data_IF_589867161001
#
_entry.id   IF_589867161001
#
_cell.length_a   1.000
_cell.length_b   1.000
_cell.length_c   1.000
_cell.angle_alpha   90.00
_cell.angle_beta   90.00
_cell.angle_gamma   90.00
#
_symmetry.space_group_name_H-M   'P 1'
#
loop_
_entity.id
_entity.type
_entity.pdbx_description
1 polymer ?
#
# COMPACT_ATOMS: atom_id res chain seq x y z
N UNK A 1 5.66 33.38 81.03
CA UNK A 1 6.31 32.20 80.88
C UNK A 1 6.29 32.01 79.66
N UNK A 2 7.10 32.47 78.65
CA UNK A 2 7.97 31.46 77.54
C UNK A 2 7.52 30.88 76.71
N UNK A 3 8.28 31.28 75.61
CA UNK A 3 8.76 31.10 74.25
C UNK A 3 8.99 29.44 74.61
N UNK A 4 9.23 28.39 73.07
CA UNK A 4 9.70 29.30 72.13
C UNK A 4 9.23 28.10 70.83
N UNK A 5 9.07 29.27 69.30
CA UNK A 5 9.55 28.53 68.10
C UNK A 5 9.88 26.88 67.77
N UNK A 6 9.46 26.96 66.08
CA UNK A 6 9.84 25.74 65.57
C UNK A 6 9.12 26.18 64.10
N UNK A 7 10.88 26.44 62.70
CA UNK A 7 10.65 25.97 61.73
C UNK A 7 10.31 26.16 60.42
N UNK A 8 10.01 27.41 60.10
CA UNK A 8 10.43 27.59 58.33
C UNK A 8 10.81 26.50 57.32
N UNK A 9 9.89 25.83 56.60
CA UNK A 9 10.80 24.59 55.67
C UNK A 9 10.47 25.35 54.33
N UNK A 10 11.48 25.52 54.02
CA UNK A 10 11.02 25.95 52.00
C UNK A 10 11.14 24.84 51.76
N UNK A 11 9.89 24.96 50.51
CA UNK A 11 10.15 24.00 49.37
C UNK A 11 11.08 24.52 48.23
N UNK A 12 11.94 24.17 47.87
CA UNK A 12 12.32 24.80 46.79
C UNK A 12 11.98 23.53 45.53
N UNK A 13 11.73 24.56 44.57
CA UNK A 13 11.20 24.39 43.66
C UNK A 13 12.28 24.20 42.41
N UNK A 14 12.71 22.99 42.35
CA UNK A 14 13.77 22.36 41.19
C UNK A 14 12.79 23.05 39.85
N UNK A 15 12.81 23.57 39.19
CA UNK A 15 12.26 23.80 37.90
C UNK A 15 13.58 22.56 36.81
N UNK A 16 13.20 21.61 36.69
CA UNK A 16 13.95 20.52 35.50
C UNK A 16 13.36 21.60 34.34
N UNK A 17 14.12 22.19 33.70
CA UNK A 17 14.15 22.15 31.95
C UNK A 17 14.62 21.42 31.61
N UNK A 18 14.13 20.07 31.07
CA UNK A 18 15.07 19.23 29.76
C UNK A 18 14.85 20.07 28.96
N UNK A 19 15.63 20.89 28.64
CA UNK A 19 16.24 21.24 27.34
C UNK A 19 16.58 19.64 26.35
N UNK A 20 15.77 19.29 25.66
CA UNK A 20 16.30 18.22 24.43
C UNK A 20 17.01 18.82 23.18
N UNK A 21 18.13 19.03 22.66
CA UNK A 21 19.07 19.46 22.10
C UNK A 21 18.25 19.59 20.92
N UNK A 22 17.47 20.34 19.93
CA UNK A 22 16.92 20.44 18.22
C UNK A 22 18.24 20.30 17.47
N UNK A 23 19.18 20.29 18.15
CA UNK A 23 20.59 20.69 16.96
C UNK A 23 21.16 18.85 16.84
N UNK A 24 20.63 18.21 17.79
CA UNK A 24 20.72 16.70 16.59
C UNK A 24 20.08 15.74 15.75
N UNK A 25 18.66 16.28 16.06
CA UNK A 25 17.88 15.44 14.78
C UNK A 25 18.29 16.57 13.26
N UNK A 26 18.68 17.58 13.41
CA UNK A 26 18.71 18.01 11.53
C UNK A 26 20.08 17.32 11.15
N UNK A 27 20.59 17.13 11.90
CA UNK A 27 22.09 16.57 11.69
C UNK A 27 22.23 15.35 10.79
N UNK A 28 21.27 14.53 12.50
CA UNK A 28 20.78 13.21 11.63
C UNK A 28 19.81 12.79 10.30
N UNK A 29 19.36 14.13 10.11
CA UNK A 29 18.33 14.29 8.94
C UNK A 29 19.22 14.76 7.43
N UNK A 30 20.57 15.58 7.98
CA UNK A 30 20.99 15.71 6.76
C UNK A 30 22.05 14.63 6.42
N UNK A 31 22.39 13.59 7.37
CA UNK A 31 23.36 12.36 6.88
C UNK A 31 22.58 11.75 6.25
N UNK A 32 21.17 11.15 6.83
CA UNK A 32 20.11 10.37 6.08
C UNK A 32 20.08 11.14 4.55
N UNK A 33 19.96 12.03 4.99
CA UNK A 33 19.35 12.76 3.50
C UNK A 33 21.03 12.86 2.22
N UNK A 34 21.72 13.03 2.34
CA UNK A 34 23.26 12.73 1.82
C UNK A 34 23.61 11.11 1.39
N UNK A 35 23.24 10.86 2.35
CA UNK A 35 23.50 9.18 2.52
C UNK A 35 22.15 8.40 1.53
N UNK A 36 21.35 8.80 1.48
CA UNK A 36 20.14 8.35 0.64
C UNK A 36 20.50 9.09 -1.24
N UNK A 37 20.96 10.08 -1.17
CA UNK A 37 21.01 10.49 -2.29
C UNK A 37 22.40 9.66 -2.87
N UNK A 38 23.40 9.40 -1.97
CA UNK A 38 24.69 8.76 -2.89
C UNK A 38 24.18 7.02 -2.84
N UNK A 39 23.62 6.56 -1.85
CA UNK A 39 23.18 5.24 -2.25
C UNK A 39 22.23 4.59 -3.23
N UNK A 40 21.34 6.02 -3.99
CA UNK A 40 20.36 5.96 -4.73
C UNK A 40 20.38 6.19 -5.99
N UNK A 41 21.84 6.42 -6.05
CA UNK A 41 22.70 5.96 -7.79
C UNK A 41 21.91 6.36 -8.42
N UNK A 42 21.50 7.40 -9.17
CA UNK A 42 20.67 7.87 -10.16
C UNK A 42 21.65 7.76 -11.74
N UNK A 43 21.95 7.09 -12.25
CA UNK A 43 22.53 7.68 -13.54
C UNK A 43 22.25 8.46 -14.29
N UNK A 44 23.66 9.01 -14.59
CA UNK A 44 23.64 10.10 -15.95
C UNK A 44 22.43 10.64 -17.09
N UNK A 45 22.57 9.21 -17.77
CA UNK A 45 21.30 9.51 -18.58
C UNK A 45 19.60 9.88 -18.34
N UNK A 46 19.67 8.95 -16.77
CA UNK A 46 18.24 9.55 -16.15
C UNK A 46 18.92 10.81 -15.99
N UNK A 47 19.32 11.00 -15.47
CA UNK A 47 19.52 12.45 -15.01
C UNK A 47 19.63 13.82 -15.97
N UNK A 48 19.58 13.64 -16.86
CA UNK A 48 19.33 14.50 -17.99
C UNK A 48 17.86 14.78 -18.40
N UNK A 49 16.85 13.60 -18.28
CA UNK A 49 15.43 14.04 -18.87
C UNK A 49 14.43 13.77 -17.43
N UNK A 50 15.07 13.61 -15.86
CA UNK A 50 14.92 14.16 -14.80
C UNK A 50 15.29 15.24 -14.04
N UNK A 51 16.01 15.91 -15.11
CA UNK A 51 16.63 17.17 -13.67
C UNK A 51 16.10 18.22 -13.37
N UNK A 52 14.76 18.75 -14.21
CA UNK A 52 13.95 19.98 -13.46
C UNK A 52 12.66 18.95 -12.66
N UNK A 53 12.26 17.77 -13.21
CA UNK A 53 11.31 16.89 -12.05
C UNK A 53 11.99 16.45 -11.36
N UNK A 54 13.12 15.96 -10.87
CA UNK A 54 13.49 15.42 -9.59
C UNK A 54 13.44 16.08 -8.75
N UNK A 55 14.35 17.35 -8.89
CA UNK A 55 14.55 18.40 -8.00
C UNK A 55 12.93 19.10 -7.05
N UNK A 56 11.93 18.84 -7.51
CA UNK A 56 10.92 18.97 -7.03
C UNK A 56 10.27 17.69 -6.58
N UNK A 57 10.44 16.61 -7.17
CA UNK A 57 10.00 15.16 -6.83
C UNK A 57 10.51 14.96 -5.66
N UNK A 58 11.73 14.82 -5.41
CA UNK A 58 12.37 14.47 -4.30
C UNK A 58 11.80 15.73 -2.94
N UNK A 59 12.08 17.22 -3.76
CA UNK A 59 12.36 18.00 -2.27
C UNK A 59 10.54 18.72 -2.34
N UNK A 60 9.93 18.46 -3.52
CA UNK A 60 8.50 18.54 -3.26
C UNK A 60 8.17 16.76 -2.96
N UNK A 61 7.66 16.01 -3.33
CA UNK A 61 7.16 14.93 -3.14
C UNK A 61 7.53 14.79 -1.78
N UNK A 62 9.07 14.40 -1.29
CA UNK A 62 9.78 13.94 0.11
C UNK A 62 8.77 15.00 0.93
N UNK A 63 9.00 16.40 0.75
CA UNK A 63 8.99 17.35 1.71
C UNK A 63 7.36 18.21 1.68
N UNK A 64 6.65 17.91 0.45
CA UNK A 64 4.87 17.73 0.26
C UNK A 64 4.49 16.58 1.15
N UNK A 65 4.49 15.63 1.43
CA UNK A 65 5.05 14.70 2.78
C UNK A 65 5.16 15.60 4.29
N UNK A 66 5.82 16.55 4.01
CA UNK A 66 6.29 17.21 5.29
C UNK A 66 5.56 18.99 5.08
N UNK A 67 4.36 19.08 4.08
CA UNK A 67 3.86 20.78 3.93
C UNK A 67 2.94 20.83 5.22
N UNK A 68 3.11 22.11 5.48
CA UNK A 68 2.58 23.24 6.57
C UNK A 68 1.04 22.92 6.95
N UNK A 69 0.24 22.60 5.51
CA UNK A 69 -1.10 22.44 5.63
C UNK A 69 -1.98 21.54 7.00
N UNK A 70 -1.00 20.79 7.21
CA UNK A 70 -1.88 19.55 8.08
C UNK A 70 -1.36 20.10 9.53
N UNK A 71 -0.52 21.03 10.17
CA UNK A 71 0.45 21.34 10.77
C UNK A 71 -1.01 21.76 12.08
N UNK A 72 -1.95 21.11 12.86
CA UNK A 72 -2.66 21.57 13.49
C UNK A 72 -1.46 21.06 15.45
N UNK A 73 -1.48 21.89 16.11
CA UNK A 73 -0.97 22.13 17.14
C UNK A 73 -0.82 20.49 17.71
N UNK A 74 -2.07 20.01 18.19
CA UNK A 74 -1.77 18.54 18.64
C UNK A 74 -1.38 17.28 18.11
N UNK A 75 -0.70 17.51 16.76
CA UNK A 75 0.03 16.69 15.90
C UNK A 75 1.45 16.46 16.16
N UNK A 76 1.68 17.85 16.49
CA UNK A 76 3.41 18.06 16.47
C UNK A 76 3.82 17.27 17.82
N UNK A 77 3.13 17.48 18.28
CA UNK A 77 3.17 16.90 19.89
C UNK A 77 3.57 15.39 19.94
N UNK A 78 2.89 14.67 19.27
CA UNK A 78 2.66 13.64 19.38
C UNK A 78 3.45 12.85 18.12
N UNK A 79 4.18 13.64 17.09
CA UNK A 79 4.91 13.64 16.00
C UNK A 79 6.54 13.14 16.65
N UNK A 80 6.62 14.05 17.73
CA UNK A 80 8.24 14.60 18.78
C UNK A 80 8.73 12.99 19.35
N UNK A 81 8.00 12.82 19.64
CA UNK A 81 8.30 11.12 20.78
C UNK A 81 8.20 9.88 19.54
N UNK A 82 7.18 9.96 18.48
CA UNK A 82 7.65 8.77 17.47
C UNK A 82 8.42 8.85 16.76
N UNK A 83 9.00 10.17 17.06
CA UNK A 83 10.11 10.33 15.80
C UNK A 83 11.31 9.83 16.54
N UNK A 84 11.70 10.11 17.86
CA UNK A 84 12.17 9.39 18.91
C UNK A 84 12.81 8.22 19.01
N UNK A 85 11.22 7.40 18.77
CA UNK A 85 11.08 5.97 19.18
C UNK A 85 11.73 5.15 17.73
N UNK A 86 11.44 6.05 16.48
CA UNK A 86 11.63 5.54 15.29
C UNK A 86 13.11 5.74 14.71
N UNK A 87 13.96 7.24 15.34
CA UNK A 87 15.26 7.07 14.96
C UNK A 87 16.07 6.22 16.23
N UNK A 88 16.01 5.52 17.47
CA UNK A 88 16.12 4.74 17.88
C UNK A 88 16.57 3.24 17.49
N UNK A 89 15.49 3.29 16.60
CA UNK A 89 15.10 1.64 15.95
C UNK A 89 15.75 2.03 14.49
N UNK A 90 15.89 3.07 13.90
CA UNK A 90 16.73 3.09 12.71
C UNK A 90 18.34 3.36 13.27
N UNK A 91 18.99 3.60 14.25
CA UNK A 91 20.24 3.28 14.95
C UNK A 91 20.02 1.97 14.86
N UNK A 92 19.79 1.65 15.31
CA UNK A 92 19.97 -0.15 15.24
C UNK A 92 19.96 -0.67 13.95
N UNK A 93 19.60 -0.42 13.15
CA UNK A 93 19.90 -0.63 11.63
C UNK A 93 21.40 -0.55 11.20
N UNK A 94 22.03 0.84 11.71
CA UNK A 94 23.48 0.94 11.80
C UNK A 94 24.65 0.12 12.45
N UNK A 95 23.66 -0.74 13.12
CA UNK A 95 24.67 -1.78 14.01
C UNK A 95 25.53 -2.80 12.72
N UNK A 96 24.29 -3.24 11.95
CA UNK A 96 24.94 -3.97 10.92
C UNK A 96 24.79 -3.30 9.70
N UNK A 97 26.02 -3.82 8.78
CA UNK A 97 25.93 -3.06 7.15
C UNK A 97 24.85 -3.90 6.25
N UNK A 98 25.10 -4.77 6.79
CA UNK A 98 23.99 -5.58 5.95
C UNK A 98 22.50 -5.16 6.38
N UNK A 99 22.13 -5.21 7.09
CA UNK A 99 20.43 -4.68 7.33
C UNK A 99 20.87 -3.10 6.79
N UNK A 100 21.55 -2.22 7.14
CA UNK A 100 21.37 -0.94 6.41
C UNK A 100 21.43 -1.28 4.92
N UNK A 101 22.17 -2.26 4.38
CA UNK A 101 21.87 -2.20 2.57
C UNK A 101 20.65 -3.04 2.50
N UNK A 102 19.72 -3.33 3.22
CA UNK A 102 19.07 -3.92 3.06
C UNK A 102 17.71 -3.15 3.02
N UNK A 103 17.82 -2.09 4.15
CA UNK A 103 16.92 -0.90 4.37
C UNK A 103 17.07 0.26 3.26
N UNK A 104 18.41 0.43 2.71
CA UNK A 104 18.35 1.21 1.74
C UNK A 104 17.50 0.88 0.40
N UNK A 105 17.91 -0.56 -0.22
CA UNK A 105 17.29 -1.27 -1.25
C UNK A 105 16.14 -1.36 -1.37
N UNK A 106 15.54 -1.20 0.20
CA UNK A 106 13.70 -1.32 0.38
C UNK A 106 13.27 -0.39 -0.02
N UNK A 107 14.14 0.95 0.03
CA UNK A 107 13.88 2.11 0.17
C UNK A 107 13.88 2.86 -1.38
N UNK A 108 14.81 2.28 -1.64
CA UNK A 108 15.04 2.39 -3.37
C UNK A 108 14.09 1.57 -4.38
N UNK A 109 13.39 0.73 -3.68
CA UNK A 109 12.33 -0.06 -4.24
C UNK A 109 11.01 0.88 -4.20
N UNK A 110 10.44 1.47 -3.05
CA UNK A 110 9.57 2.27 -3.14
C UNK A 110 9.58 3.30 -3.39
N UNK A 111 10.89 4.33 -3.74
CA UNK A 111 11.13 5.10 -4.09
C UNK A 111 10.90 5.23 -6.22
N UNK A 112 10.91 4.00 -6.65
CA UNK A 112 10.91 3.76 -7.98
C UNK A 112 10.06 3.46 -8.16
N UNK A 113 9.04 3.24 -7.83
CA UNK A 113 7.24 2.75 -7.39
C UNK A 113 6.94 3.85 -7.68
N UNK A 114 6.81 4.95 -6.50
CA UNK A 114 6.57 6.51 -6.12
C UNK A 114 6.80 6.88 -7.16
N UNK A 115 8.13 7.18 -7.71
CA UNK A 115 8.13 7.55 -9.31
C UNK A 115 7.73 7.45 -10.51
N UNK A 116 7.57 6.15 -10.40
CA UNK A 116 6.98 5.09 -11.71
C UNK A 116 5.45 5.64 -12.10
N UNK A 117 4.28 5.76 -10.48
CA UNK A 117 2.97 6.28 -10.74
C UNK A 117 2.80 7.63 -10.45
N UNK A 118 3.43 8.20 -10.10
CA UNK A 118 3.65 9.99 -10.18
C UNK A 118 3.73 10.40 -11.52
N UNK A 119 5.07 10.12 -12.12
CA UNK A 119 5.12 10.47 -13.36
C UNK A 119 4.76 9.14 -14.84
N UNK A 120 3.63 8.84 -14.79
CA UNK A 120 3.28 8.00 -15.57
C UNK A 120 3.17 8.50 -16.75
N UNK A 121 2.40 9.63 -16.85
CA UNK A 121 1.89 10.47 -18.31
C UNK A 121 3.50 10.98 -18.64
N UNK A 122 4.39 11.24 -17.91
CA UNK A 122 6.02 11.98 -18.73
C UNK A 122 6.72 10.23 -19.29
N UNK A 123 7.00 9.20 -18.50
CA UNK A 123 7.05 7.70 -18.61
C UNK A 123 7.02 7.71 -19.82
N UNK A 124 5.35 7.28 -20.06
CA UNK A 124 4.27 6.82 -21.21
C UNK A 124 4.40 7.70 -22.47
N UNK A 125 4.89 9.04 -22.57
CA UNK A 125 5.15 10.11 -23.72
C UNK A 125 3.88 10.47 -24.07
N UNK A 126 2.79 10.37 -23.11
CA UNK A 126 1.53 10.79 -23.09
C UNK A 126 1.03 12.42 -23.31
N UNK A 127 0.76 13.06 -23.91
CA UNK A 127 0.37 14.49 -23.77
C UNK A 127 -0.79 14.98 -22.53
N UNK A 128 -1.07 15.43 -21.80
CA UNK A 128 -1.99 15.79 -20.58
C UNK A 128 -3.64 16.05 -21.61
N UNK A 129 -3.78 16.10 -22.20
CA UNK A 129 -5.05 16.91 -23.20
C UNK A 129 -5.21 15.28 -23.81
N UNK A 130 -4.48 14.50 -24.36
CA UNK A 130 -4.86 13.30 -25.80
C UNK A 130 -5.62 11.98 -25.34
N UNK A 131 -6.83 12.45 -25.33
CA UNK A 131 -7.76 10.98 -25.49
C UNK A 131 -7.16 9.79 -26.37
N UNK A 132 -6.83 9.36 -25.79
CA UNK A 132 -6.03 7.74 -26.46
C UNK A 132 -7.32 6.55 -26.25
N UNK A 133 -7.52 5.54 -27.62
CA UNK A 133 -7.89 4.60 -26.99
C UNK A 133 -7.17 3.70 -25.54
N UNK A 134 -8.53 2.78 -24.81
CA UNK A 134 -7.70 2.15 -23.65
C UNK A 134 -6.66 1.05 -24.16
N UNK A 135 -6.64 0.29 -25.23
CA UNK A 135 -5.49 -0.73 -25.79
C UNK A 135 -4.38 -0.11 -26.12
N UNK A 136 -4.59 1.36 -26.70
CA UNK A 136 -3.30 1.82 -26.76
C UNK A 136 -1.90 2.22 -25.80
N UNK A 137 -3.31 2.96 -24.92
CA UNK A 137 -2.64 2.88 -23.62
C UNK A 137 -2.27 1.56 -22.47
N UNK A 138 -2.95 0.59 -22.53
CA UNK A 138 -2.50 -0.73 -22.01
C UNK A 138 -1.50 -0.93 -22.79
N UNK A 139 -1.34 -1.34 -23.97
CA UNK A 139 0.23 -1.59 -25.13
C UNK A 139 1.70 -0.40 -24.91
N UNK A 140 1.19 0.80 -24.56
CA UNK A 140 2.26 1.25 -24.01
C UNK A 140 2.78 1.19 -22.94
N UNK A 141 2.03 0.64 -21.77
CA UNK A 141 2.12 0.23 -20.67
C UNK A 141 2.96 -1.09 -20.20
N UNK A 142 2.66 -2.23 -21.33
CA UNK A 142 3.55 -3.34 -21.70
C UNK A 142 4.54 -3.19 -22.07
N UNK A 143 5.26 -1.86 -23.05
CA UNK A 143 6.36 -1.39 -23.24
C UNK A 143 7.45 -1.22 -22.67
N UNK A 144 6.98 -1.18 -21.32
CA UNK A 144 7.58 -0.97 -19.87
C UNK A 144 8.48 -2.20 -19.63
N UNK A 145 9.78 -2.55 -19.02
CA UNK A 145 9.81 -3.57 -18.63
C UNK A 145 9.14 -4.41 -17.55
N UNK A 146 8.66 -5.49 -16.97
CA UNK A 146 7.91 -6.50 -16.67
C UNK A 146 7.63 -5.85 -15.22
N UNK A 147 9.13 -5.59 -14.46
CA UNK A 147 8.57 -4.77 -12.92
C UNK A 147 7.67 -3.84 -13.08
N UNK A 148 7.93 -2.66 -13.90
CA UNK A 148 7.05 -1.47 -14.12
C UNK A 148 5.69 -1.71 -14.99
N UNK A 149 5.49 -2.30 -16.01
CA UNK A 149 4.49 -2.74 -16.74
C UNK A 149 3.02 -2.52 -15.43
N UNK A 150 3.14 -3.50 -14.18
CA UNK A 150 2.33 -3.79 -13.41
C UNK A 150 1.83 -2.35 -12.99
N UNK A 151 2.76 -1.57 -12.47
CA UNK A 151 2.43 -0.05 -12.03
C UNK A 151 1.82 0.89 -12.85
N UNK A 152 2.28 0.68 -14.28
CA UNK A 152 2.00 1.51 -15.23
C UNK A 152 0.56 1.09 -15.74
N UNK A 153 0.11 -0.21 -15.52
CA UNK A 153 -1.18 -0.17 -15.85
C UNK A 153 -2.31 0.11 -14.76
N UNK A 154 -1.88 0.29 -13.64
CA UNK A 154 -2.67 0.44 -12.85
C UNK A 154 -2.63 1.89 -12.72
N UNK A 155 -2.06 2.78 -12.98
CA UNK A 155 -2.08 4.44 -13.33
C UNK A 155 -2.59 4.11 -14.45
N UNK A 156 -2.71 3.73 -15.51
CA UNK A 156 -3.31 3.65 -16.76
C UNK A 156 -5.18 3.42 -16.52
N UNK A 157 -5.52 3.02 -15.69
CA UNK A 157 -6.50 2.47 -15.06
C UNK A 157 -7.21 3.94 -14.29
N UNK A 158 -6.41 4.72 -13.89
CA UNK A 158 -6.65 5.88 -12.94
C UNK A 158 -6.73 6.76 -14.15
N UNK A 159 -6.10 7.03 -14.63
CA UNK A 159 -5.35 8.13 -15.71
C UNK A 159 -6.61 7.96 -16.81
N UNK A 160 -7.32 7.15 -17.18
CA UNK A 160 -8.13 6.88 -18.56
C UNK A 160 -9.81 7.41 -17.96
N UNK A 161 -10.11 6.58 -16.44
CA UNK A 161 -11.25 7.05 -15.29
C UNK A 161 -11.16 8.18 -15.77
N UNK A 162 -9.85 8.98 -15.05
CA UNK A 162 -10.30 10.94 -14.78
C UNK A 162 -10.24 11.30 -16.02
N UNK A 163 -9.92 11.21 -17.12
CA UNK A 163 -9.87 11.68 -18.65
C UNK A 163 -11.65 11.62 -19.01
N UNK A 164 -11.94 10.12 -18.89
CA UNK A 164 -13.46 10.44 -18.96
C UNK A 164 -14.09 11.02 -18.41
N UNK A 165 -14.28 10.48 -16.85
CA UNK A 165 -14.96 11.72 -16.04
C UNK A 165 -15.05 12.98 -16.57
N UNK A 166 -13.52 13.65 -16.95
CA UNK A 166 -13.44 15.39 -17.15
C UNK A 166 -14.66 15.53 -18.39
N UNK A 167 -14.90 14.62 -19.37
CA UNK A 167 -15.20 14.88 -20.47
C UNK A 167 -16.82 14.25 -20.69
N UNK A 168 -16.86 13.12 -19.98
CA UNK A 168 -18.52 12.78 -19.78
C UNK A 168 -19.18 12.54 -18.50
N UNK A 169 -18.35 12.82 -17.45
CA UNK A 169 -18.77 12.72 -16.21
C UNK A 169 -18.45 11.02 -15.81
N UNK A 170 -19.62 10.61 -14.32
CA UNK A 170 -19.74 9.42 -13.82
C UNK A 170 -19.47 8.41 -15.05
N UNK A 171 -19.01 7.40 -15.32
CA UNK A 171 -18.96 6.59 -16.34
C UNK A 171 -19.40 5.58 -15.74
N UNK A 172 -20.55 4.80 -17.08
CA UNK A 172 -20.93 3.64 -16.79
C UNK A 172 -20.34 2.52 -17.86
N UNK A 173 -20.37 1.20 -16.65
CA UNK A 173 -19.79 0.13 -17.65
C UNK A 173 -18.21 0.30 -18.33
N UNK A 174 -17.62 1.04 -17.82
CA UNK A 174 -15.92 1.76 -18.50
C UNK A 174 -15.08 0.49 -19.02
N UNK A 175 -14.49 -0.46 -17.54
CA UNK A 175 -14.02 -1.33 -17.91
C UNK A 175 -15.26 -3.25 -18.33
N UNK A 176 -16.16 -3.06 -18.89
CA UNK A 176 -17.10 -3.93 -18.96
C UNK A 176 -16.80 -4.61 -20.25
N UNK A 177 -17.02 -6.01 -20.00
CA UNK A 177 -16.62 -6.44 -21.88
C UNK A 177 -16.94 -5.70 -23.20
N UNK A 178 -17.97 -5.37 -23.13
CA UNK A 178 -18.45 -4.69 -24.41
C UNK A 178 -18.23 -3.38 -24.72
N UNK A 179 -17.49 -2.57 -23.29
CA UNK A 179 -16.73 -1.31 -23.13
C UNK A 179 -15.52 -1.25 -23.17
N UNK A 180 -14.45 -2.06 -22.64
CA UNK A 180 -12.94 -2.44 -22.93
C UNK A 180 -12.14 -3.41 -23.42
N UNK A 181 -11.70 -3.53 -24.94
CA UNK A 181 -10.95 -4.31 -25.43
C UNK A 181 -9.79 -4.41 -25.42
N UNK A 182 -9.28 -4.61 -23.80
CA UNK A 182 -7.81 -4.84 -23.63
C UNK A 182 -7.47 -6.42 -23.20
N UNK A 183 -6.42 -6.42 -23.19
CA UNK A 183 -6.02 -7.96 -22.75
C UNK A 183 -6.24 -8.46 -21.22
N UNK A 184 -6.57 -9.62 -21.17
CA UNK A 184 -7.22 -10.04 -19.91
C UNK A 184 -6.21 -9.93 -18.68
N UNK A 185 -5.12 -10.04 -18.76
CA UNK A 185 -3.78 -9.82 -18.24
C UNK A 185 -3.57 -8.01 -17.81
N UNK A 186 -4.37 -7.43 -18.20
CA UNK A 186 -4.15 -5.78 -17.22
C UNK A 186 -5.50 -5.73 -16.61
N UNK A 187 -6.65 -6.35 -16.74
CA UNK A 187 -7.57 -6.18 -16.44
C UNK A 187 -7.56 -5.75 -14.64
N UNK A 188 -6.87 -6.66 -13.99
CA UNK A 188 -6.66 -6.79 -12.37
C UNK A 188 -6.17 -5.65 -12.21
N UNK A 189 -5.44 -4.63 -12.59
CA UNK A 189 -4.22 -3.22 -12.61
C UNK A 189 -5.53 -2.31 -12.99
N UNK A 190 -6.01 -2.50 -14.32
CA UNK A 190 -6.70 -1.05 -14.61
C UNK A 190 -7.94 -1.08 -13.83
N UNK A 191 -8.44 -2.39 -13.62
CA UNK A 191 -9.92 -2.00 -12.49
C UNK A 191 -9.26 -1.37 -10.99
N UNK A 192 -8.27 -1.69 -10.53
CA UNK A 192 -7.15 -0.93 -9.32
C UNK A 192 -7.30 0.64 -9.69
N UNK A 193 -6.51 0.59 -10.48
CA UNK A 193 -6.40 2.40 -11.12
C UNK A 193 -7.95 2.92 -11.01
N UNK A 194 -8.79 2.44 -11.86
CA UNK A 194 -10.26 3.07 -11.97
C UNK A 194 -10.74 2.88 -10.41
N UNK A 195 -10.73 2.13 -9.03
CA UNK A 195 -10.90 2.18 -7.95
C UNK A 195 -10.42 3.63 -7.38
N UNK A 196 -9.07 3.47 -7.23
CA UNK A 196 -8.23 4.80 -6.87
C UNK A 196 -8.70 6.56 -7.36
N UNK A 197 -8.99 6.13 -8.89
CA UNK A 197 -9.61 7.33 -9.17
C UNK A 197 -11.06 7.58 -8.69
N UNK A 198 -12.02 7.03 -8.03
CA UNK A 198 -13.45 6.89 -7.77
C UNK A 198 -12.93 7.20 -6.30
N UNK A 199 -12.32 6.01 -5.76
CA UNK A 199 -12.00 6.56 -3.89
C UNK A 199 -11.81 8.09 -4.12
N UNK A 200 -10.44 8.49 -4.32
CA UNK A 200 -10.18 9.71 -4.26
C UNK A 200 -10.61 11.17 -4.83
N UNK A 201 -11.22 10.63 -5.82
CA UNK A 201 -12.74 11.92 -5.66
C UNK A 201 -13.68 12.01 -5.11
N UNK A 202 -14.17 10.77 -4.57
CA UNK A 202 -15.63 11.33 -3.94
C UNK A 202 -14.97 11.24 -2.42
N UNK A 203 -13.79 10.69 -2.12
CA UNK A 203 -13.79 11.06 -0.69
C UNK A 203 -12.81 12.55 -0.50
N UNK A 204 -12.68 13.33 -1.53
CA UNK A 204 -11.83 14.87 -1.97
C UNK A 204 -12.72 15.17 -2.65
N UNK A 205 -11.80 15.55 -4.24
CA UNK A 205 -12.63 16.56 -5.02
C UNK A 205 -14.14 16.84 -5.36
N UNK A 206 -14.34 15.79 -5.51
CA UNK A 206 -16.14 15.39 -5.63
C UNK A 206 -16.93 15.94 -4.52
N UNK A 207 -16.25 15.68 -3.55
CA UNK A 207 -17.50 15.74 -2.11
C UNK A 207 -16.45 16.60 -1.26
N UNK A 208 -16.45 18.04 -1.55
CA UNK A 208 -15.48 18.77 -0.36
C UNK A 208 -16.13 19.37 0.84
N UNK A 209 -17.48 18.93 0.67
CA UNK A 209 -18.03 19.25 2.12
C UNK A 209 -17.67 17.63 3.05
N UNK A 210 -17.19 16.88 2.86
CA UNK A 210 -16.98 15.47 3.04
C UNK A 210 -15.77 15.71 4.08
N UNK A 211 -15.88 15.63 5.86
CA UNK A 211 -14.61 15.96 6.78
C UNK A 211 -14.66 15.07 7.52
N UNK A 212 -13.69 14.83 8.11
CA UNK A 212 -13.71 13.99 9.45
C UNK A 212 -15.19 14.21 10.55
N UNK A 213 -15.58 14.72 10.58
CA UNK A 213 -16.61 15.78 11.56
C UNK A 213 -17.78 15.43 10.66
N UNK A 214 -18.27 15.03 9.68
CA UNK A 214 -19.05 14.72 8.98
C UNK A 214 -20.30 13.54 9.19
N UNK A 215 -21.78 13.76 9.07
CA UNK A 215 -22.22 13.12 10.20
C UNK A 215 -22.61 11.43 9.68
N UNK A 216 -22.66 10.29 9.85
CA UNK A 216 -22.60 9.36 9.51
C UNK A 216 -23.58 8.77 8.19
N UNK A 217 -24.55 9.64 7.86
CA UNK A 217 -25.39 9.84 6.97
C UNK A 217 -24.83 10.35 5.55
N UNK A 218 -23.90 11.44 5.58
CA UNK A 218 -23.09 11.51 4.55
C UNK A 218 -22.18 10.39 4.04
N UNK A 219 -21.19 9.75 5.10
CA UNK A 219 -20.20 8.87 4.80
C UNK A 219 -21.04 7.84 3.91
N UNK A 220 -22.49 7.82 4.13
CA UNK A 220 -22.91 6.90 4.09
C UNK A 220 -23.54 6.71 2.24
N UNK A 221 -23.80 7.70 2.25
CA UNK A 221 -24.30 8.68 0.87
C UNK A 221 -23.21 8.24 -0.09
N UNK A 222 -21.94 8.98 0.12
CA UNK A 222 -20.38 8.73 -0.53
C UNK A 222 -20.06 7.09 -0.84
N UNK A 223 -20.38 6.39 0.16
CA UNK A 223 -20.02 5.31 -0.06
C UNK A 223 -20.87 4.17 -0.91
N UNK A 224 -21.84 4.48 -0.77
CA UNK A 224 -23.36 3.86 -1.41
C UNK A 224 -22.83 4.82 -2.91
N UNK A 225 -22.61 5.73 -3.10
CA UNK A 225 -22.35 5.87 -4.91
C UNK A 225 -20.98 5.52 -4.67
N UNK A 226 -19.84 5.27 -4.69
CA UNK A 226 -18.58 4.70 -4.80
C UNK A 226 -18.66 3.03 -5.02
N UNK A 227 -20.04 2.11 -3.92
CA UNK A 227 -20.40 0.67 -4.33
C UNK A 227 -20.69 0.79 -5.82
N UNK A 228 -21.91 1.73 -6.01
CA UNK A 228 -22.66 2.02 -6.97
C UNK A 228 -21.77 1.50 -8.18
N UNK A 229 -21.22 2.87 -8.28
CA UNK A 229 -19.68 3.04 -9.42
C UNK A 229 -19.12 1.61 -9.81
N UNK A 230 -18.40 1.42 -8.60
CA UNK A 230 -17.64 -0.12 -8.55
C UNK A 230 -17.99 -1.23 -9.42
N UNK A 231 -19.81 -1.45 -9.00
CA UNK A 231 -20.61 -2.42 -9.66
C UNK A 231 -20.84 -2.16 -11.17
N UNK A 232 -21.34 -0.81 -11.51
CA UNK A 232 -21.64 -0.25 -12.50
C UNK A 232 -20.35 -0.45 -13.36
N UNK A 233 -18.93 -0.51 -13.14
CA UNK A 233 -18.32 -0.34 -14.16
C UNK A 233 -17.17 -1.55 -14.17
N UNK A 234 -16.89 -2.28 -12.76
CA UNK A 234 -16.20 -3.60 -13.36
C UNK A 234 -16.98 -4.82 -13.49
N UNK A 235 -16.02 -5.70 -14.55
CA UNK A 235 -15.94 -6.95 -15.11
C UNK A 235 -16.16 -7.74 -14.05
N UNK A 236 -17.28 -8.39 -14.34
CA UNK A 236 -17.34 -9.61 -13.28
C UNK A 236 -15.86 -10.56 -12.76
N UNK A 237 -15.76 -10.79 -11.82
CA UNK A 237 -14.69 -11.12 -10.76
C UNK A 237 -13.59 -9.73 -10.77
N UNK A 238 -13.63 -8.94 -10.93
CA UNK A 238 -12.41 -7.68 -11.06
C UNK A 238 -13.19 -6.45 -10.01
N UNK A 239 -14.23 -6.68 -8.91
CA UNK A 239 -14.60 -5.91 -8.19
C UNK A 239 -14.01 -6.01 -7.06
N UNK A 240 -12.74 -7.15 -6.36
CA UNK A 240 -11.99 -6.83 -5.65
C UNK A 240 -10.49 -5.92 -5.35
N UNK A 241 -10.49 -5.41 -6.85
CA UNK A 241 -9.18 -4.51 -6.69
C UNK A 241 -9.53 -3.20 -6.74
N UNK A 242 -11.33 -2.84 -7.31
CA UNK A 242 -11.40 -1.61 -7.41
C UNK A 242 -12.25 -0.95 -5.65
N UNK A 243 -12.47 -1.95 -5.00
CA UNK A 243 -13.11 -2.10 -3.66
C UNK A 243 -12.01 -2.00 -1.96
N UNK A 244 -10.78 -2.45 -3.07
CA UNK A 244 -9.37 -2.10 -2.07
C UNK A 244 -8.42 -1.54 -2.82
N UNK A 245 -8.84 -0.31 -3.18
CA UNK A 245 -8.08 0.85 -3.67
C UNK A 245 -8.95 1.91 -2.53
N UNK A 246 -10.35 1.75 -2.34
CA UNK A 246 -11.01 2.44 -1.30
C UNK A 246 -10.26 1.92 -0.23
N UNK A 247 -9.71 1.32 -0.09
CA UNK A 247 -9.09 1.13 1.85
C UNK A 247 -7.74 1.57 1.95
N UNK A 248 -6.90 1.67 0.68
CA UNK A 248 -5.96 2.41 -0.13
C UNK A 248 -5.61 4.03 0.25
N UNK A 249 -6.53 4.40 -0.54
CA UNK A 249 -6.76 5.50 -0.97
C UNK A 249 -7.47 6.35 0.57
N UNK A 250 -8.20 5.78 0.96
CA UNK A 250 -8.96 6.34 2.73
C UNK A 250 -7.63 6.15 3.56
N UNK A 251 -6.63 4.82 3.69
CA UNK A 251 -5.25 4.92 4.65
C UNK A 251 -4.45 6.50 4.40
N UNK A 252 -3.96 6.05 3.21
CA UNK A 252 -3.16 7.07 2.60
C UNK A 252 -3.25 8.30 2.98
N UNK A 253 -4.73 8.91 1.98
CA UNK A 253 -5.04 10.37 1.85
C UNK A 253 -5.72 10.92 2.82
N UNK A 254 -6.59 10.02 3.17
CA UNK A 254 -7.82 10.50 4.55
C UNK A 254 -7.75 9.55 5.79
N UNK A 255 -6.36 9.46 6.53
CA UNK A 255 -5.98 8.52 7.52
C UNK A 255 -7.59 8.58 8.85
N UNK A 256 -7.87 9.92 9.15
CA UNK A 256 -8.60 10.46 9.70
C UNK A 256 -10.25 9.69 9.27
N UNK A 257 -10.59 9.29 8.38
CA UNK A 257 -11.44 9.06 7.77
C UNK A 257 -11.95 7.54 7.78
N UNK A 258 -10.80 6.49 8.07
CA UNK A 258 -10.71 5.27 8.04
C UNK A 258 -11.86 4.44 9.01
N UNK A 259 -12.32 5.09 10.22
CA UNK A 259 -13.19 4.75 10.91
C UNK A 259 -14.47 4.83 10.41
N UNK A 260 -15.26 6.46 9.97
CA UNK A 260 -16.06 6.78 9.59
C UNK A 260 -16.24 5.89 8.05
N UNK A 261 -15.56 5.52 7.11
CA UNK A 261 -15.55 4.98 5.95
C UNK A 261 -15.49 3.37 6.20
N UNK A 262 -15.26 2.75 7.23
CA UNK A 262 -15.18 1.34 7.77
C UNK A 262 -17.17 1.37 8.34
N UNK A 263 -17.30 2.00 8.81
CA UNK A 263 -18.60 1.88 9.22
C UNK A 263 -19.75 2.12 8.15
N UNK A 264 -19.33 3.28 7.62
CA UNK A 264 -20.50 3.34 6.28
C UNK A 264 -20.69 2.08 5.16
N UNK A 265 -19.08 1.41 5.30
CA UNK A 265 -19.33 0.43 4.24
C UNK A 265 -20.12 -0.98 4.95
N UNK A 266 -19.66 -0.89 6.10
CA UNK A 266 -20.06 -2.15 6.80
C UNK A 266 -21.68 -2.39 6.79
N UNK A 267 -22.43 -0.87 6.73
CA UNK A 267 -23.98 -0.18 6.72
C UNK A 267 -23.98 -0.82 4.70
N UNK A 268 -23.77 -0.48 4.07
CA UNK A 268 -23.85 -0.70 2.97
C UNK A 268 -23.45 -1.72 1.78
N UNK A 269 -22.78 -2.48 2.45
CA UNK A 269 -22.44 -3.40 1.35
C UNK A 269 -21.18 -4.53 2.28
N UNK A 270 -21.55 -4.93 3.62
CA UNK A 270 -20.76 -5.62 4.67
C UNK A 270 -19.70 -6.68 3.75
N UNK A 271 -20.14 -7.31 2.59
CA UNK A 271 -19.42 -8.41 2.29
C UNK A 271 -18.22 -7.85 1.21
N UNK A 272 -17.62 -6.52 1.40
CA UNK A 272 -16.81 -5.89 0.97
C UNK A 272 -15.82 -5.42 1.75
N UNK A 273 -16.02 -5.40 2.92
CA UNK A 273 -15.13 -5.43 4.06
C UNK A 273 -13.77 -5.97 4.28
N UNK A 274 -13.68 -6.98 3.96
CA UNK A 274 -12.29 -7.83 3.48
C UNK A 274 -11.73 -7.24 2.69
N UNK A 275 -11.93 -6.63 1.25
CA UNK A 275 -11.31 -5.86 0.37
C UNK A 275 -11.00 -4.23 1.13
N UNK A 276 -11.51 -3.80 1.56
CA UNK A 276 -11.20 -2.61 2.18
C UNK A 276 -9.86 -2.65 2.95
N UNK A 277 -10.46 -3.48 3.79
CA UNK A 277 -9.18 -3.73 4.80
C UNK A 277 -7.84 -4.41 4.20
N UNK A 278 -8.11 -5.12 2.81
CA UNK A 278 -6.81 -5.21 2.73
C UNK A 278 -6.37 -3.77 2.11
N UNK A 279 -6.72 -3.03 1.30
CA UNK A 279 -6.28 -1.65 0.87
C UNK A 279 -5.94 -1.52 1.86
N UNK A 280 -6.72 -0.91 3.16
CA UNK A 280 -5.87 -0.25 4.63
C UNK A 280 -4.51 -0.88 4.79
N UNK A 281 -4.21 -2.23 5.03
CA UNK A 281 -3.20 -3.01 4.48
C UNK A 281 -2.36 -2.44 4.01
N UNK A 282 -2.31 -2.82 2.67
CA UNK A 282 -1.53 -2.45 1.51
C UNK A 282 -0.86 -0.92 1.51
N UNK A 283 -1.78 0.34 2.29
CA UNK A 283 -1.23 1.85 2.17
C UNK A 283 -0.48 1.65 3.49
N UNK A 284 -0.47 0.85 4.60
CA UNK A 284 0.43 1.03 5.83
C UNK A 284 1.87 0.85 5.08
N UNK A 285 2.14 0.36 4.33
CA UNK A 285 3.37 -0.31 3.36
C UNK A 285 3.94 1.35 3.07
N UNK A 286 3.68 2.20 2.23
CA UNK A 286 3.47 3.68 1.93
C UNK A 286 2.96 5.18 2.52
N UNK A 287 2.84 4.12 3.86
CA UNK A 287 2.17 5.55 4.97
C UNK A 287 3.80 6.16 5.12
N UNK A 288 2.92 7.60 5.46
CA UNK A 288 4.08 8.52 6.00
C UNK A 288 4.80 7.69 7.35
N UNK A 289 4.22 7.51 8.10
CA UNK A 289 4.32 6.69 9.41
C UNK A 289 5.58 5.67 8.91
N UNK A 290 5.69 4.78 7.93
CA UNK A 290 6.33 3.92 8.14
C UNK A 290 7.22 3.91 6.73
N UNK A 291 6.91 5.20 5.64
CA UNK A 291 7.64 5.20 5.01
C UNK A 291 9.48 5.01 4.34
N UNK A 292 9.96 5.38 5.73
CA UNK A 292 11.36 5.26 5.69
C UNK A 292 11.67 3.83 6.27
N UNK A 293 12.79 3.39 5.63
CA UNK A 293 13.24 1.91 5.66
C UNK A 293 13.24 1.53 7.03
N UNK A 294 11.65 0.57 7.17
CA UNK A 294 11.99 -0.44 8.48
C UNK A 294 11.65 -1.36 8.55
N UNK A 295 12.23 -2.43 8.64
CA UNK A 295 12.00 -4.00 8.26
C UNK A 295 11.71 -4.55 9.47
N UNK A 296 11.26 -3.73 10.76
CA UNK A 296 10.61 -4.27 11.83
C UNK A 296 9.14 -3.44 12.33
N UNK A 297 9.04 -2.08 12.02
CA UNK A 297 8.12 -1.27 12.91
C UNK A 297 6.17 -1.13 12.20
N UNK A 298 6.45 -1.43 10.49
CA UNK A 298 5.23 -1.33 9.76
C UNK A 298 4.02 -2.46 10.43
N UNK A 299 4.70 -3.54 10.33
CA UNK A 299 4.23 -4.70 10.88
C UNK A 299 3.44 -5.00 12.47
N UNK A 300 3.83 -3.84 13.12
CA UNK A 300 3.68 -3.68 14.55
C UNK A 300 2.60 -2.84 14.50
N UNK A 301 2.33 -2.05 13.28
CA UNK A 301 1.23 -1.45 13.30
C UNK A 301 -0.14 -2.11 12.88
N UNK A 302 -0.42 -3.12 11.87
CA UNK A 302 -1.27 -3.64 11.68
C UNK A 302 -2.47 -4.54 12.14
N UNK A 303 -1.77 -4.88 13.75
CA UNK A 303 -2.22 -4.97 14.82
C UNK A 303 -2.97 -4.38 15.30
N UNK A 304 -2.99 -3.40 15.12
CA UNK A 304 -3.98 -2.27 15.51
C UNK A 304 -4.43 -1.44 14.95
N UNK A 305 -4.72 -1.61 13.47
CA UNK A 305 -5.29 -0.53 12.78
C UNK A 305 -7.13 -1.27 12.34
N UNK A 306 -7.28 -2.55 13.19
CA UNK A 306 -7.95 -3.25 12.80
C UNK A 306 -8.78 -3.95 14.18
N UNK A 307 -10.53 -4.00 14.35
CA UNK A 307 -10.36 -3.80 15.82
C UNK A 307 -11.05 -5.70 15.47
N UNK A 308 -11.30 -6.35 14.86
CA UNK A 308 -11.73 -7.57 14.55
C UNK A 308 -10.47 -8.58 13.56
N UNK A 309 -10.67 -10.11 14.34
CA UNK A 309 -9.87 -10.90 13.55
C UNK A 309 -10.00 -10.84 12.19
N UNK A 310 -10.48 -10.73 11.38
CA UNK A 310 -10.76 -11.21 10.05
C UNK A 310 -10.29 -9.88 8.90
N UNK A 311 -10.65 -8.43 9.53
CA UNK A 311 -10.04 -7.55 8.96
C UNK A 311 -8.93 -6.75 9.80
N UNK A 312 -7.78 -7.78 10.33
CA UNK A 312 -6.55 -7.52 10.66
C UNK A 312 -5.76 -8.80 9.94
N UNK A 313 -6.29 -9.96 9.54
CA UNK A 313 -5.96 -10.66 8.53
C UNK A 313 -6.09 -10.38 7.36
N UNK A 314 -7.20 -9.64 6.92
CA UNK A 314 -7.23 -8.57 5.29
C UNK A 314 -6.17 -7.61 5.14
N UNK A 315 -5.95 -6.90 6.51
CA UNK A 315 -4.86 -5.68 6.44
C UNK A 315 -3.56 -6.71 6.53
N UNK A 316 -3.17 -7.05 7.49
CA UNK A 316 -1.84 -8.24 6.93
C UNK A 316 -1.38 -8.68 5.83
N UNK A 317 -2.48 -9.52 5.17
CA UNK A 317 -2.86 -9.61 3.62
C UNK A 317 -1.81 -8.72 2.66
N UNK A 318 -3.15 -7.32 2.67
CA UNK A 318 -2.79 -6.24 1.73
C UNK A 318 -1.03 -5.84 2.33
N UNK A 319 -0.78 -5.67 3.22
CA UNK A 319 0.42 -5.09 3.66
C UNK A 319 1.89 -6.60 3.24
N UNK A 320 1.34 -7.59 3.35
CA UNK A 320 2.29 -8.86 2.94
C UNK A 320 2.34 -8.35 1.02
N UNK A 321 1.60 -8.17 0.86
CA UNK A 321 1.05 -8.04 -0.23
C UNK A 321 1.49 -6.89 -1.14
N UNK A 322 1.80 -5.54 -0.78
CA UNK A 322 2.60 -4.54 -0.91
C UNK A 322 4.22 -4.82 -0.78
N UNK A 323 4.74 -5.29 0.43
CA UNK A 323 5.65 -5.85 0.13
C UNK A 323 6.36 -6.85 -0.74
N UNK A 324 5.85 -8.02 -0.88
CA UNK A 324 6.34 -8.91 -1.83
C UNK A 324 6.32 -8.11 -3.55
N UNK A 325 5.17 -7.32 -3.54
CA UNK A 325 5.64 -6.69 -5.13
C UNK A 325 6.39 -6.13 -5.00
N UNK A 326 6.63 -4.96 -3.96
CA UNK A 326 7.89 -4.17 -4.41
C UNK A 326 9.02 -4.61 -4.37
N UNK A 327 9.30 -6.00 -3.77
CA UNK A 327 10.38 -6.45 -2.77
C UNK A 327 11.07 -7.77 -3.71
N UNK A 328 10.15 -7.97 -4.50
CA UNK A 328 10.07 -9.84 -5.06
C UNK A 328 11.48 -9.86 -5.86
N UNK A 329 12.14 -8.88 -6.76
CA UNK A 329 13.51 -8.40 -6.92
C UNK A 329 14.72 -8.65 -5.85
N UNK A 330 14.46 -8.84 -4.74
CA UNK A 330 15.16 -8.40 -4.00
C UNK A 330 14.65 -9.73 -2.87
N UNK A 331 15.08 -11.13 -2.80
CA UNK A 331 13.77 -11.57 -1.47
C UNK A 331 14.48 -11.69 -0.25
N UNK A 332 16.15 -11.40 -0.43
CA UNK A 332 16.43 -10.66 0.78
C UNK A 332 15.64 -9.94 2.26
N UNK A 333 14.95 -9.05 1.41
CA UNK A 333 14.47 -7.83 1.99
C UNK A 333 13.59 -9.19 3.01
N UNK A 334 12.72 -9.68 2.14
CA UNK A 334 11.53 -10.39 2.97
C UNK A 334 11.98 -11.55 3.66
N UNK A 335 13.00 -12.01 3.56
CA UNK A 335 14.11 -12.91 4.51
C UNK A 335 13.82 -11.85 5.58
N UNK A 336 14.48 -10.64 5.74
CA UNK A 336 15.11 -9.45 6.79
C UNK A 336 13.12 -9.93 7.64
N UNK A 337 12.15 -9.18 7.16
CA UNK A 337 11.02 -9.88 7.49
C UNK A 337 11.05 -10.68 8.26
N UNK A 338 10.56 -11.48 7.59
CA UNK A 338 10.34 -13.03 8.57
C UNK A 338 11.44 -13.35 9.54
N UNK A 339 12.62 -12.74 9.82
CA UNK A 339 13.31 -12.56 10.66
C UNK A 339 12.70 -11.82 11.97
N UNK A 340 12.05 -10.48 11.82
CA UNK A 340 11.85 -9.80 13.18
C UNK A 340 10.54 -9.82 13.56
N UNK A 341 9.16 -10.29 12.68
CA UNK A 341 8.11 -10.03 13.05
C UNK A 341 7.34 -10.94 12.71
N UNK A 342 7.22 -12.14 11.71
CA UNK A 342 6.07 -13.54 12.23
C UNK A 342 5.84 -14.32 12.43
N UNK A 343 7.48 -14.83 12.70
CA UNK A 343 7.61 -16.58 13.65
C UNK A 343 6.36 -16.34 14.47
N UNK A 344 6.30 -15.73 15.21
CA UNK A 344 5.08 -15.48 16.51
C UNK A 344 3.72 -14.45 16.18
N UNK A 345 3.48 -14.24 15.26
CA UNK A 345 2.24 -13.46 14.70
C UNK A 345 1.38 -14.41 14.86
N UNK A 346 0.24 -13.74 15.02
CA UNK A 346 -0.89 -14.64 14.99
C UNK A 346 -1.39 -14.17 13.80
N UNK A 347 -1.26 -13.23 12.76
CA UNK A 347 -1.56 -13.10 11.81
C UNK A 347 -0.79 -13.90 10.42
N UNK A 348 0.07 -15.21 11.00
CA UNK A 348 0.90 -15.51 9.55
C UNK A 348 -0.41 -16.12 8.48
N UNK A 349 -1.42 -16.57 8.96
CA UNK A 349 -2.40 -16.78 7.81
C UNK A 349 -2.78 -15.54 6.89
N UNK A 350 -2.91 -14.51 7.29
CA UNK A 350 -3.24 -13.23 6.80
C UNK A 350 -1.54 -13.19 5.83
N UNK A 351 -0.65 -13.15 6.53
CA UNK A 351 0.91 -13.14 5.57
C UNK A 351 1.01 -14.13 4.30
N UNK A 352 0.91 -15.09 5.04
CA UNK A 352 1.06 -16.31 3.57
C UNK A 352 -0.34 -16.25 2.50
N UNK A 353 -1.48 -15.49 2.70
CA UNK A 353 -2.04 -15.04 2.09
C UNK A 353 -1.71 -14.10 1.27
N UNK A 354 -1.68 -12.98 1.62
CA UNK A 354 -0.78 -11.54 1.12
C UNK A 354 0.18 -12.43 -0.13
N UNK A 355 0.83 -13.15 0.16
CA UNK A 355 2.06 -14.16 -0.37
C UNK A 355 1.87 -14.50 -1.95
N UNK A 356 0.79 -14.96 -1.21
CA UNK A 356 -0.15 -15.90 -2.68
C UNK A 356 -1.11 -15.10 -3.41
N UNK A 357 -1.43 -14.05 -2.73
CA UNK A 357 -2.09 -12.89 -3.48
C UNK A 357 -1.66 -12.31 -4.85
N UNK A 358 0.06 -11.75 -3.96
CA UNK A 358 0.99 -11.27 -4.99
C UNK A 358 1.86 -11.83 -6.37
N UNK A 359 1.39 -12.85 -5.94
CA UNK A 359 2.29 -13.88 -6.81
C UNK A 359 1.04 -14.15 -8.13
N UNK A 360 -0.24 -15.22 -7.60
CA UNK A 360 -1.39 -14.77 -8.31
C UNK A 360 -1.22 -13.80 -9.21
N UNK A 361 -1.18 -12.54 -8.70
CA UNK A 361 -1.56 -11.08 -9.55
C UNK A 361 -0.20 -10.76 -10.46
N UNK A 362 0.99 -11.08 -10.07
CA UNK A 362 2.33 -11.15 -10.56
C UNK A 362 2.18 -11.72 -11.84
N UNK A 363 1.74 -13.63 -11.84
CA UNK A 363 1.38 -14.30 -13.01
C UNK A 363 0.06 -14.00 -14.03
N UNK A 364 -0.81 -13.19 -13.41
CA UNK A 364 -1.56 -12.74 -14.63
C UNK A 364 -1.61 -11.98 -15.17
N UNK A 365 -0.61 -10.39 -14.52
CA UNK A 365 -0.19 -9.25 -15.08
C UNK A 365 0.86 -9.51 -15.54
N UNK A 366 2.31 -9.94 -15.50
CA UNK A 366 3.38 -10.46 -16.14
C UNK A 366 4.11 -11.49 -15.85
N UNK A 367 3.22 -12.41 -16.92
CA UNK A 367 3.24 -14.04 -16.92
C UNK A 367 4.72 -14.54 -17.38
N UNK A 368 5.68 -15.31 -16.65
CA UNK A 368 6.87 -15.70 -16.93
C UNK A 368 7.86 -14.85 -16.26
N UNK A 369 7.47 -13.48 -15.92
CA UNK A 369 8.69 -12.68 -15.99
C UNK A 369 9.80 -13.34 -14.66
N UNK A 370 10.99 -13.34 -14.94
CA UNK A 370 12.39 -13.73 -14.26
C UNK A 370 11.79 -14.31 -12.80
N UNK A 371 12.13 -12.74 -11.92
CA UNK A 371 11.50 -12.25 -10.72
C UNK A 371 10.96 -13.28 -10.25
N UNK A 372 9.41 -13.18 -10.66
CA UNK A 372 8.46 -14.48 -10.04
C UNK A 372 9.12 -15.80 -9.61
N UNK A 373 9.79 -16.43 -10.70
CA UNK A 373 10.94 -17.72 -10.19
C UNK A 373 11.98 -17.59 -9.31
N UNK A 374 12.33 -16.28 -9.57
CA UNK A 374 13.80 -16.39 -8.24
C UNK A 374 13.59 -16.17 -6.74
N UNK A 375 12.26 -15.25 -6.63
CA UNK A 375 11.43 -15.09 -5.47
C UNK A 375 10.87 -16.84 -5.26
N UNK A 376 10.72 -17.42 -5.80
CA UNK A 376 9.91 -18.43 -4.88
C UNK A 376 10.84 -19.55 -5.00
N UNK A 377 12.43 -19.64 -5.55
CA UNK A 377 13.16 -20.55 -5.51
C UNK A 377 14.18 -20.24 -4.48
N UNK A 378 14.18 -18.62 -3.91
CA UNK A 378 15.12 -18.37 -2.72
C UNK A 378 15.13 -18.88 -2.10
N UNK A 379 16.83 -18.79 -1.40
CA UNK A 379 16.88 -19.93 -0.02
C UNK A 379 17.57 -19.13 0.93
N UNK A 380 16.97 -19.16 2.31
CA UNK A 380 17.80 -18.43 3.31
C UNK A 380 18.72 -18.43 4.00
N UNK A 381 19.99 -18.04 4.02
CA UNK A 381 20.80 -18.18 4.64
C UNK A 381 20.94 -19.11 6.02
N UNK A 382 19.99 -19.22 6.72
CA UNK A 382 20.12 -19.96 8.06
C UNK A 382 18.86 -21.15 8.10
N UNK A 383 19.18 -22.00 8.98
CA UNK A 383 18.15 -23.71 8.65
C UNK A 383 16.96 -22.78 8.97
N UNK A 384 16.97 -22.28 10.43
CA UNK A 384 15.32 -21.50 10.77
C UNK A 384 14.73 -20.41 10.11
N UNK A 385 15.31 -20.16 9.47
CA UNK A 385 14.55 -18.82 8.05
C UNK A 385 14.28 -19.72 7.21
N UNK A 386 14.82 -20.55 6.58
CA UNK A 386 14.41 -21.93 5.69
C UNK A 386 13.38 -22.08 6.13
N UNK A 387 12.98 -22.63 7.53
CA UNK A 387 11.81 -23.21 7.45
C UNK A 387 10.73 -22.08 7.68
N UNK A 388 10.75 -21.28 8.33
CA UNK A 388 9.64 -20.45 8.25
C UNK A 388 9.39 -19.46 6.73
N UNK A 389 10.21 -19.41 5.96
CA UNK A 389 10.31 -19.18 4.23
C UNK A 389 9.43 -20.39 3.44
N UNK A 390 9.69 -21.73 3.61
CA UNK A 390 9.37 -22.85 2.96
C UNK A 390 7.97 -22.39 3.57
N UNK A 391 7.53 -22.20 4.59
CA UNK A 391 5.94 -22.01 5.64
C UNK A 391 5.23 -21.00 4.62
N UNK A 392 5.76 -19.61 4.85
CA UNK A 392 5.23 -18.68 5.07
C UNK A 392 5.44 -18.14 3.64
N UNK A 393 6.59 -18.26 2.75
CA UNK A 393 6.80 -18.25 1.53
C UNK A 393 6.68 -18.79 0.51
N UNK A 394 7.82 -20.17 0.14
CA UNK A 394 8.14 -20.93 -0.81
C UNK A 394 6.51 -21.63 -0.99
N UNK A 395 6.04 -22.03 -0.03
CA UNK A 395 4.51 -23.46 -0.47
C UNK A 395 3.70 -22.14 -0.80
N UNK A 396 3.60 -20.90 0.13
CA UNK A 396 1.89 -20.33 -0.55
C UNK A 396 2.16 -19.65 -2.14
N UNK A 397 3.66 -19.80 -2.55
CA UNK A 397 3.95 -19.17 -3.53
C UNK A 397 3.75 -20.16 -4.58
N UNK A 398 3.91 -21.42 -4.42
CA UNK A 398 3.74 -22.42 -5.17
C UNK A 398 2.99 -23.19 -5.16
N UNK A 399 1.88 -22.84 -4.38
CA UNK A 399 0.30 -23.19 -4.22
C UNK A 399 -0.60 -21.80 -5.07
N UNK A 400 -0.39 -21.07 -4.79
CA UNK A 400 -0.86 -19.40 -5.41
C UNK A 400 -0.72 -19.87 -6.81
N UNK A 401 0.47 -19.95 -7.47
CA UNK A 401 0.72 -20.33 -8.86
C UNK A 401 0.41 -21.41 -9.65
N UNK A 402 0.73 -22.88 -8.97
CA UNK A 402 0.01 -24.37 -9.52
C UNK A 402 -1.21 -24.52 -9.09
N UNK A 403 -2.04 -24.31 -7.88
CA UNK A 403 -3.55 -24.71 -7.44
C UNK A 403 -4.39 -23.80 -7.79
N UNK A 404 -4.15 -22.02 -6.99
CA UNK A 404 -5.56 -21.39 -7.18
C UNK A 404 -5.34 -20.88 -8.06
N UNK A 405 -4.30 -19.83 -9.15
CA UNK A 405 -3.89 -19.17 -10.08
C UNK A 405 -5.08 -19.84 -11.41
N UNK A 406 -4.93 -20.86 -11.69
CA UNK A 406 -5.59 -21.93 -12.62
C UNK A 406 -7.25 -21.34 -12.42
N UNK A 407 -7.64 -22.13 -11.48
CA UNK A 407 -8.78 -22.39 -10.80
C UNK A 407 -9.36 -21.17 -10.67
N UNK A 408 -8.77 -19.79 -10.35
CA UNK A 408 -9.59 -18.68 -10.14
C UNK A 408 -9.65 -17.57 -11.48
N UNK A 409 -8.59 -17.84 -12.43
CA UNK A 409 -8.80 -17.64 -13.63
C UNK A 409 -9.60 -18.39 -14.38
N UNK A 410 -10.03 -19.74 -14.32
CA UNK A 410 -10.95 -20.17 -15.54
C UNK A 410 -12.43 -19.89 -14.70
N UNK A 411 -13.03 -19.73 -13.08
CA UNK A 411 -13.78 -19.42 -12.64
C UNK A 411 -13.96 -17.66 -12.58
N UNK A 412 -13.16 -16.57 -13.40
CA UNK A 412 -13.39 -15.79 -13.21
C UNK A 412 -13.91 -14.96 -11.67
N UNK A 413 -12.87 -15.28 -11.02
CA UNK A 413 -12.59 -15.29 -9.23
C UNK A 413 -11.02 -14.36 -8.85
N UNK A 414 -10.39 -14.21 -10.18
CA UNK A 414 -9.36 -13.35 -9.92
C UNK A 414 -9.43 -12.20 -8.93
N UNK A 415 -10.28 -11.29 -8.59
CA UNK A 415 -10.53 -10.14 -7.53
C UNK A 415 -10.96 -10.82 -6.51
N UNK A 416 -10.80 -12.23 -6.07
CA UNK A 416 -11.10 -12.46 -4.47
C UNK A 416 -9.54 -12.71 -4.11
N UNK A 417 -8.28 -12.59 -4.39
CA UNK A 417 -7.25 -12.50 -3.76
C UNK A 417 -7.02 -11.01 -3.08
N UNK A 418 -7.97 -9.90 -3.49
CA UNK A 418 -7.46 -8.60 -2.81
C UNK A 418 -8.62 -8.76 -1.20
N UNK A 419 -8.53 -9.77 -0.82
CA UNK A 419 -9.05 -10.12 0.74
C UNK A 419 -8.42 -10.87 1.59
N UNK A 420 -8.35 -11.23 2.46
CA UNK A 420 -7.88 -12.31 3.41
C UNK A 420 -9.32 -13.46 3.36
N UNK A 421 -8.80 -14.99 2.75
CA UNK A 421 -10.02 -16.06 2.59
C UNK A 421 -8.69 -17.40 2.51
N UNK A 422 -9.34 -18.22 2.82
CA UNK A 422 -8.94 -19.50 2.74
C UNK A 422 -8.80 -19.94 1.57
N UNK A 423 -7.89 -19.75 0.47
CA UNK A 423 -7.69 -20.08 -1.11
C UNK A 423 -7.53 -20.98 -1.36
N UNK A 424 -7.62 -22.29 -0.62
CA UNK A 424 -7.95 -23.65 -0.64
C UNK A 424 -9.37 -23.67 -0.86
N UNK A 425 -10.35 -23.36 0.07
CA UNK A 425 -11.35 -23.76 0.38
C UNK A 425 -12.34 -22.97 -0.70
N UNK A 426 -11.69 -21.63 -1.07
CA UNK A 426 -12.31 -21.28 -2.16
C UNK A 426 -11.80 -22.19 -3.95
N UNK A 427 -10.85 -22.34 -4.44
CA UNK A 427 -10.79 -23.00 -4.98
C UNK A 427 -10.89 -24.51 -4.83
N UNK A 428 -11.40 -25.14 -4.00
CA UNK A 428 -12.27 -26.01 -4.20
C UNK A 428 -13.72 -25.87 -4.37
N UNK A 429 -14.31 -25.06 -3.73
CA UNK A 429 -15.78 -25.04 -3.97
C UNK A 429 -15.92 -24.41 -5.61
N UNK A 430 -15.14 -23.50 -6.12
CA UNK A 430 -15.10 -23.08 -7.54
C UNK A 430 -15.75 -24.44 -8.16
N UNK A 431 -13.96 -25.46 -8.12
CA UNK A 431 -13.74 -26.25 -8.69
C UNK A 431 -14.51 -27.73 -8.72
N UNK A 432 -15.83 -27.94 -7.55
CA UNK A 432 -17.11 -28.88 -7.21
C UNK A 432 -17.80 -28.05 -7.39
N UNK A 433 -18.92 -26.63 -8.48
CA UNK A 433 -19.69 -26.47 -9.07
C UNK A 433 -20.72 -25.91 -7.82
N UNK A 434 -20.15 -26.16 -6.53
CA UNK A 434 -21.27 -25.95 -4.96
C UNK A 434 -21.10 -24.56 -5.03
N UNK A 435 -20.20 -23.40 -5.83
CA UNK A 435 -20.63 -22.36 -5.17
C UNK A 435 -21.17 -20.87 -6.12
N UNK A 436 -21.81 -21.64 -7.68
CA UNK A 436 -22.33 -20.57 -8.34
C UNK A 436 -24.09 -20.78 -8.47
N UNK A 437 -25.03 -20.56 -7.45
CA UNK A 437 -25.84 -20.47 -7.32
C UNK A 437 -26.51 -18.65 -7.17
N UNK A 438 -25.69 -18.22 -8.15
CA UNK A 438 -26.41 -16.47 -7.84
C UNK A 438 -26.52 -16.02 -6.68
N UNK A 439 -25.45 -14.91 -6.32
CA UNK A 439 -25.80 -13.84 -5.20
C UNK A 439 -25.96 -12.30 -6.45
N UNK A 440 -27.00 -12.41 -7.05
CA UNK A 440 -27.28 -11.14 -8.15
C UNK A 440 -27.49 -10.31 -6.67
#
# INVERSE_FOLDING_TARGET
MAFPDASSVMVSRTNFKMSVPDRDIVEVLDILTKEAQNQLGFNEQAIFSLGDGLQRVVVDGVFNLLRPQTWAPDNVLRLSFRIAQQLARTSELFTSPQGANLAWQELRNKVEVFVLVSNLESILGLSGNQFLPLPELVEKAYSLPAFQALWAVEGMGQYYTNLYWQLHGPPRGLLREENAHVPDASLLMLHAGMGLFFANYLLGAGTPTLVTGSSPTEFRAVIQEFVRLARENAREGYLGPVIESLGLVTRDFYPDMVGSVDGALRQVAPELLGYYWHGVGRALYFSRRYFLPVLSTVWTGVDNEAETAPERESAMAGLTWAVVLVNMRQPEIMEGVLRTYIEDSPLQNGFANGVASSLIMRQDTTPDAPFISSFCRYQPVTQRQSESWEQLVARPCTQGLNRFYPVLKQHHALGEVFRYQDLEELACRLETGNGVAARN
#
